data_IF_621324569490
#
_entry.id   IF_621324569490
#
_cell.length_a   1.000
_cell.length_b   1.000
_cell.length_c   1.000
_cell.angle_alpha   90.00
_cell.angle_beta   90.00
_cell.angle_gamma   90.00
#
_symmetry.space_group_name_H-M   'P 1'
#
loop_
_entity.id
_entity.type
_entity.pdbx_description
1 polymer ?
#
# COMPACT_ATOMS: atom_id res chain seq x y z
N UNK A 1 -0.29 -21.61 -19.53
CA UNK A 1 -0.69 -20.49 -19.50
C UNK A 1 0.51 -18.98 -19.53
N UNK A 2 0.57 -18.00 -20.62
CA UNK A 2 1.67 -17.01 -21.47
C UNK A 2 1.79 -16.22 -20.14
N UNK A 3 2.08 -16.66 -19.27
CA UNK A 3 3.01 -15.54 -18.59
C UNK A 3 4.30 -15.38 -18.81
N UNK A 4 4.43 -14.65 -20.25
CA UNK A 4 5.72 -14.51 -20.86
C UNK A 4 6.61 -13.52 -20.00
N UNK A 5 7.76 -13.77 -19.21
CA UNK A 5 8.33 -12.91 -19.17
C UNK A 5 9.11 -11.43 -19.81
N UNK A 6 8.14 -10.24 -18.79
CA UNK A 6 8.50 -8.92 -19.58
C UNK A 6 9.28 -7.94 -18.83
N UNK A 7 10.58 -8.63 -19.58
CA UNK A 7 12.12 -7.40 -19.45
C UNK A 7 12.08 -6.24 -20.65
N UNK A 8 11.62 -5.30 -19.23
CA UNK A 8 12.33 -3.73 -19.52
C UNK A 8 12.56 -3.41 -20.57
N UNK A 9 11.85 -3.29 -21.54
CA UNK A 9 11.39 -2.10 -23.08
C UNK A 9 10.47 -1.12 -22.04
N UNK A 10 11.22 0.29 -23.05
CA UNK A 10 10.05 1.08 -23.05
C UNK A 10 8.83 1.17 -23.59
N UNK A 11 8.53 0.21 -24.51
CA UNK A 11 7.15 -0.08 -25.20
C UNK A 11 6.21 -1.40 -24.24
N UNK A 12 7.44 -1.42 -23.75
CA UNK A 12 6.54 -2.96 -22.37
C UNK A 12 5.93 -1.87 -22.03
N UNK A 13 5.83 -0.94 -21.34
CA UNK A 13 4.78 0.02 -20.51
C UNK A 13 3.33 -0.35 -20.78
N UNK A 14 3.53 0.15 -22.57
CA UNK A 14 1.76 -0.28 -22.63
C UNK A 14 1.38 -1.66 -22.42
N UNK A 15 2.28 -2.55 -22.76
CA UNK A 15 1.75 -3.83 -23.06
C UNK A 15 1.43 -4.21 -21.10
N UNK A 16 2.59 -3.86 -20.29
CA UNK A 16 1.99 -4.28 -19.08
C UNK A 16 0.75 -3.55 -18.15
N UNK A 17 0.55 -2.43 -18.85
CA UNK A 17 -1.07 -2.09 -18.85
C UNK A 17 -2.16 -2.35 -18.92
N UNK A 18 -1.61 -3.62 -20.71
CA UNK A 18 -2.64 -4.32 -21.00
C UNK A 18 -2.94 -5.63 -20.33
N UNK A 19 -1.74 -6.34 -19.80
CA UNK A 19 -1.81 -7.49 -18.60
C UNK A 19 -2.08 -7.39 -17.45
N UNK A 20 -2.04 -6.06 -17.28
CA UNK A 20 -2.75 -5.83 -15.97
C UNK A 20 -4.21 -5.60 -15.65
N UNK A 21 -4.59 -4.86 -16.99
CA UNK A 21 -5.73 -4.48 -17.04
C UNK A 21 -6.89 -5.87 -17.00
N UNK A 22 -5.99 -7.14 -17.41
CA UNK A 22 -6.72 -8.25 -17.29
C UNK A 22 -6.33 -8.86 -16.12
N UNK A 23 -5.44 -8.69 -15.03
CA UNK A 23 -5.08 -9.57 -14.21
C UNK A 23 -6.09 -8.76 -13.18
N UNK A 24 -6.88 -10.25 -12.45
CA UNK A 24 -7.91 -9.88 -11.51
C UNK A 24 -7.51 -9.69 -10.01
N UNK A 25 -7.69 -8.82 -9.59
CA UNK A 25 -7.28 -7.99 -8.40
C UNK A 25 -6.13 -7.14 -8.49
N UNK A 26 -5.39 -6.64 -9.58
CA UNK A 26 -4.61 -6.14 -9.76
C UNK A 26 -4.94 -4.79 -10.36
N UNK A 27 -4.08 -3.27 -10.05
CA UNK A 27 -4.63 -2.12 -10.28
C UNK A 27 -3.05 -1.37 -10.66
N UNK A 28 -3.01 -1.13 -11.78
CA UNK A 28 -1.62 -0.17 -12.34
C UNK A 28 -2.17 1.45 -11.72
N UNK A 29 -1.59 2.29 -11.19
CA UNK A 29 -2.22 3.50 -10.49
C UNK A 29 -1.60 4.28 -11.47
N UNK A 30 -2.35 5.49 -12.09
CA UNK A 30 -2.08 6.41 -12.76
C UNK A 30 -1.55 7.28 -12.49
N UNK A 31 -0.71 8.46 -13.04
CA UNK A 31 -0.12 9.61 -12.63
C UNK A 31 -0.85 10.53 -11.66
N UNK A 32 -1.74 10.45 -11.86
CA UNK A 32 -2.63 11.02 -10.78
C UNK A 32 -2.76 10.76 -9.55
N UNK A 33 -3.71 9.30 -10.08
CA UNK A 33 -3.69 8.28 -8.39
C UNK A 33 -1.99 8.18 -7.69
N UNK A 34 -1.13 8.49 -8.65
CA UNK A 34 0.44 7.93 -7.66
C UNK A 34 1.03 9.58 -6.89
N UNK A 35 0.63 10.51 -7.47
CA UNK A 35 0.60 11.83 -6.60
C UNK A 35 -0.39 12.08 -5.47
N UNK A 36 -1.35 11.62 -5.56
CA UNK A 36 -2.55 11.55 -4.34
C UNK A 36 -1.78 10.58 -2.75
N UNK A 37 -1.36 9.60 -3.58
CA UNK A 37 -0.45 8.67 -2.82
C UNK A 37 0.75 8.70 -2.40
N UNK A 38 1.85 8.99 -3.10
CA UNK A 38 3.13 9.34 -3.34
C UNK A 38 3.66 10.80 -3.10
N UNK A 39 3.20 11.78 -3.36
CA UNK A 39 3.47 13.14 -3.78
C UNK A 39 4.33 13.21 -4.96
N UNK A 40 4.28 14.19 -5.30
CA UNK A 40 4.86 14.96 -6.43
C UNK A 40 6.41 14.52 -7.08
N UNK A 41 7.34 14.87 -5.73
CA UNK A 41 8.78 14.32 -5.51
C UNK A 41 8.63 12.61 -5.26
N UNK A 42 8.32 11.70 -5.90
CA UNK A 42 8.02 10.30 -5.35
C UNK A 42 9.32 9.58 -6.17
N UNK A 43 10.78 9.27 -5.33
CA UNK A 43 11.44 8.85 -5.69
C UNK A 43 10.77 6.87 -6.06
N UNK A 44 9.65 7.14 -6.50
CA UNK A 44 9.42 5.80 -7.40
C UNK A 44 9.41 5.24 -8.56
N UNK A 45 9.25 4.19 -9.00
CA UNK A 45 9.22 3.98 -10.42
C UNK A 45 8.70 4.59 -11.10
N UNK A 46 8.70 4.40 -12.42
CA UNK A 46 7.81 4.86 -13.44
C UNK A 46 6.31 4.24 -13.55
N UNK A 47 6.29 3.07 -12.91
CA UNK A 47 4.85 1.85 -12.95
C UNK A 47 5.03 1.88 -11.61
N UNK A 48 3.56 2.13 -10.54
CA UNK A 48 3.47 1.31 -9.78
C UNK A 48 2.37 0.67 -9.75
N UNK A 49 1.88 -0.54 -9.68
CA UNK A 49 1.53 -1.50 -9.14
C UNK A 49 0.50 -1.64 -7.96
N UNK A 50 -0.57 -2.00 -7.77
CA UNK A 50 -1.00 -2.65 -6.52
C UNK A 50 -1.80 -3.56 -6.63
N UNK A 51 -2.14 -4.40 -5.46
CA UNK A 51 -2.98 -5.62 -5.67
C UNK A 51 -4.15 -5.58 -4.69
N UNK A 52 -5.47 -6.17 -4.86
CA UNK A 52 -6.11 -6.28 -4.05
C UNK A 52 -5.65 -6.76 -2.42
N UNK A 53 -6.37 -6.28 -1.39
CA UNK A 53 -5.71 -7.13 0.26
C UNK A 53 -6.16 -9.07 -0.23
N UNK A 54 -4.60 -9.82 0.15
CA UNK A 54 -4.77 -11.19 0.57
C UNK A 54 -4.69 -11.65 -0.86
N UNK A 55 -3.85 -10.80 -1.68
CA UNK A 55 -3.24 -11.24 -3.34
C UNK A 55 -1.76 -10.69 -3.08
N UNK A 56 -1.35 -10.96 -3.81
CA UNK A 56 0.37 -11.10 -3.34
C UNK A 56 1.32 -11.32 -4.61
N UNK A 57 2.09 -10.71 -4.96
CA UNK A 57 3.16 -10.79 -6.33
C UNK A 57 4.18 -11.45 -6.20
N UNK A 58 4.37 -12.74 -6.73
CA UNK A 58 5.45 -13.68 -6.85
C UNK A 58 6.17 -13.69 -7.85
N UNK A 59 7.28 -12.63 -8.27
CA UNK A 59 8.12 -12.65 -8.88
C UNK A 59 8.83 -13.90 -9.84
N UNK A 60 8.60 -14.64 -8.58
CA UNK A 60 9.82 -16.25 -9.24
C UNK A 60 8.62 -17.21 -8.44
N UNK A 61 7.96 -17.52 -8.94
CA UNK A 61 6.74 -18.47 -8.20
C UNK A 61 7.94 -19.81 -8.77
N UNK A 62 8.38 -20.08 -9.80
CA UNK A 62 9.26 -21.32 -10.08
C UNK A 62 10.52 -21.28 -9.24
N UNK A 63 11.18 -20.40 -8.66
CA UNK A 63 12.59 -20.13 -8.34
C UNK A 63 12.44 -20.85 -6.46
N UNK A 64 11.35 -21.50 -5.88
CA UNK A 64 11.10 -21.86 -4.66
C UNK A 64 10.78 -20.67 -3.54
N UNK A 65 10.31 -19.84 -4.02
CA UNK A 65 9.88 -18.77 -3.09
C UNK A 65 9.18 -19.19 -2.56
N UNK A 66 9.20 -19.13 -1.16
CA UNK A 66 8.44 -19.74 0.07
C UNK A 66 7.08 -18.81 0.20
N UNK A 67 5.95 -19.09 0.09
CA UNK A 67 4.73 -18.25 0.39
C UNK A 67 5.09 -17.58 1.66
N UNK A 68 4.76 -16.51 1.90
CA UNK A 68 4.33 -16.13 3.03
C UNK A 68 3.45 -16.00 2.97
N UNK A 69 2.80 -16.20 4.67
CA UNK A 69 1.67 -16.32 5.27
C UNK A 69 0.26 -15.24 5.45
N UNK A 70 1.02 -14.08 5.64
CA UNK A 70 0.73 -12.67 5.80
C UNK A 70 1.91 -11.71 4.88
N UNK A 71 0.46 -10.77 4.62
CA UNK A 71 1.54 -9.25 4.04
C UNK A 71 0.54 -7.83 4.03
N UNK A 72 1.35 -6.83 4.26
CA UNK A 72 1.41 -5.85 4.78
C UNK A 72 1.35 -4.81 3.22
N UNK A 73 0.99 -3.61 3.28
CA UNK A 73 1.15 -2.80 2.45
C UNK A 73 0.26 -2.67 0.77
N UNK A 74 -0.91 -3.10 1.21
CA UNK A 74 -1.90 -2.59 -0.01
C UNK A 74 -2.25 -1.27 0.08
N UNK A 75 -2.52 -0.85 -0.94
CA UNK A 75 -3.69 0.75 -0.90
C UNK A 75 -4.90 0.12 -0.27
N UNK A 76 -4.74 1.82 0.37
CA UNK A 76 -5.64 1.82 2.41
C UNK A 76 -6.63 0.55 2.12
N UNK A 77 -6.35 -0.39 2.76
CA UNK A 77 -8.17 -1.35 3.37
C UNK A 77 -8.43 -0.40 3.99
N UNK A 78 -9.74 -0.59 3.65
CA UNK A 78 -10.90 -0.30 5.06
C UNK A 78 -11.09 -1.18 5.95
N UNK A 79 -10.36 -2.64 5.74
CA UNK A 79 -10.37 -4.03 6.47
C UNK A 79 -9.93 -3.22 8.38
N UNK A 80 -10.37 -4.03 8.95
CA UNK A 80 -10.16 -3.79 10.21
C UNK A 80 -8.54 -4.27 10.33
N UNK A 81 -8.36 -5.03 9.73
CA UNK A 81 -7.29 -6.22 9.84
C UNK A 81 -5.72 -5.32 9.09
N UNK A 82 -5.77 -4.46 8.57
CA UNK A 82 -4.77 -3.62 8.23
C UNK A 82 -4.76 -2.21 8.64
N UNK A 83 -5.39 -1.80 9.98
CA UNK A 83 -4.97 -0.95 10.41
C UNK A 83 -4.22 -1.42 12.00
N UNK A 84 -3.48 -0.24 12.23
CA UNK A 84 -2.35 -0.26 13.23
C UNK A 84 -3.16 0.11 14.87
N UNK A 85 -2.32 -0.48 16.09
CA UNK A 85 -3.31 -0.35 17.12
C UNK A 85 -3.09 0.80 17.42
N UNK A 86 -3.24 1.85 18.25
CA UNK A 86 -2.64 3.18 19.28
C UNK A 86 -2.88 3.00 20.49
N UNK A 87 -1.82 2.51 21.49
CA UNK A 87 -2.37 2.35 22.98
C UNK A 87 -1.89 3.78 23.87
N UNK A 88 -2.83 4.24 23.93
CA UNK A 88 -2.10 6.09 24.94
C UNK A 88 -2.65 5.47 26.32
N UNK A 89 -1.80 5.78 27.24
CA UNK A 89 -2.37 5.87 28.82
C UNK A 89 -1.85 7.14 29.78
N UNK A 90 -2.42 7.71 30.46
CA UNK A 90 -1.97 8.83 31.20
C UNK A 90 -3.70 9.44 31.85
N UNK A 91 -2.91 10.34 32.77
CA UNK A 91 -4.49 11.17 33.11
C UNK A 91 -4.44 12.30 32.54
N UNK A 92 -4.03 12.06 31.33
CA UNK A 92 -4.55 13.63 30.09
C UNK A 92 -5.35 12.56 28.93
N UNK A 93 -5.19 11.43 28.71
CA UNK A 93 -5.86 10.56 28.21
C UNK A 93 -7.00 9.54 28.67
N UNK A 94 -8.07 10.41 28.77
CA UNK A 94 -9.69 10.16 29.58
C UNK A 94 -10.75 10.03 28.43
N UNK A 95 -10.56 10.17 26.98
CA UNK A 95 -11.33 9.52 26.05
C UNK A 95 -10.41 9.26 24.85
N UNK A 96 -10.80 8.35 24.49
CA UNK A 96 -10.49 7.75 22.82
C UNK A 96 -11.41 8.53 22.37
N UNK A 97 -11.10 8.88 20.71
CA UNK A 97 -11.62 9.41 20.21
C UNK A 97 -12.47 8.23 19.40
N UNK A 98 -14.28 8.47 18.99
CA UNK A 98 -15.00 7.86 18.87
C UNK A 98 -14.39 7.17 17.16
N UNK A 99 -14.07 7.82 16.62
CA UNK A 99 -13.07 7.37 15.29
C UNK A 99 -11.85 7.17 15.68
N UNK A 100 -11.21 6.38 14.81
CA UNK A 100 -9.47 5.84 15.42
C UNK A 100 -8.99 7.28 14.43
N UNK A 101 -8.05 7.31 14.51
CA UNK A 101 -6.77 8.71 14.09
C UNK A 101 -6.04 8.52 13.11
N UNK A 102 -5.67 9.30 11.94
CA UNK A 102 -5.21 8.72 10.96
C UNK A 102 -3.93 8.96 11.49
N UNK A 103 -3.00 8.26 10.80
CA UNK A 103 -1.28 8.50 10.78
C UNK A 103 -0.51 9.71 10.97
N UNK A 104 -0.87 10.55 9.92
CA UNK A 104 -0.24 11.60 9.83
C UNK A 104 -1.14 12.54 11.12
N UNK A 105 -2.08 12.78 11.35
CA UNK A 105 -2.51 13.38 12.54
C UNK A 105 -2.37 13.28 13.69
N UNK A 106 -1.75 11.85 14.43
CA UNK A 106 -1.62 11.43 15.45
C UNK A 106 -0.08 12.80 16.31
N UNK A 107 1.01 12.88 14.79
CA UNK A 107 1.73 13.70 15.77
C UNK A 107 1.58 15.01 15.74
N UNK A 108 1.15 15.89 15.25
CA UNK A 108 0.18 16.98 15.88
C UNK A 108 -0.80 16.74 17.03
N UNK A 109 -1.28 15.52 16.88
CA UNK A 109 -2.19 14.95 18.25
C UNK A 109 -1.81 15.03 20.15
N UNK A 110 -0.41 14.36 19.36
CA UNK A 110 0.52 14.40 21.14
C UNK A 110 1.09 15.30 20.89
N UNK A 111 1.72 15.92 20.07
CA UNK A 111 2.05 17.47 20.37
C UNK A 111 1.26 18.40 21.41
N UNK A 112 0.06 18.41 21.33
CA UNK A 112 -1.33 19.25 21.64
C UNK A 112 -1.90 18.52 23.03
N UNK A 113 -1.20 17.54 22.91
CA UNK A 113 -1.71 17.21 24.07
C UNK A 113 -0.41 16.97 25.41
N UNK A 114 0.90 17.95 24.97
CA UNK A 114 1.50 17.87 26.12
C UNK A 114 2.21 16.94 26.76
N UNK A 115 3.19 15.96 26.11
CA UNK A 115 3.94 15.08 26.29
C UNK A 115 4.98 15.95 26.54
N UNK A 116 5.42 16.46 27.45
CA UNK A 116 6.58 17.49 27.31
C UNK A 116 6.72 18.16 28.58
#
# INVERSE_FOLDING_TARGET
SNFGQIWADPNSLGRIHEVLGEARGVTALDTAAREDWFGTESAYGDLIVACEEGTVFSPNHFQGGSPVRGMHGYLRSETVESRALCILSGPGFRQLPERGVDMPDLYPALAKWGVG
#
